data_IF_090582893421
#
_entry.id   IF_090582893421
#
_cell.length_a   1.000
_cell.length_b   1.000
_cell.length_c   1.000
_cell.angle_alpha   90.00
_cell.angle_beta   90.00
_cell.angle_gamma   90.00
#
_symmetry.space_group_name_H-M   'P 1'
#
loop_
_entity.id
_entity.type
_entity.pdbx_description
1 polymer ?
#
# COMPACT_ATOMS: atom_id res chain seq x y z
N UNK A 1 1.62 32.25 6.77
CA UNK A 1 0.14 31.65 5.93
C UNK A 1 0.41 30.45 5.40
N UNK A 2 -1.02 29.33 5.29
CA UNK A 2 -0.89 28.15 5.31
C UNK A 2 -1.09 28.29 3.52
N UNK A 3 -0.03 28.18 2.88
CA UNK A 3 -0.06 27.91 1.19
C UNK A 3 -0.83 26.67 1.16
N UNK A 4 -2.19 26.59 0.58
CA UNK A 4 -3.17 25.09 0.13
C UNK A 4 -2.03 25.12 -1.14
N UNK A 5 -1.87 23.65 -1.01
CA UNK A 5 -1.57 23.25 -2.63
C UNK A 5 -2.47 23.37 -3.65
N UNK A 6 -2.06 23.55 -4.98
CA UNK A 6 -3.00 23.17 -6.13
C UNK A 6 -3.63 21.89 -6.03
N UNK A 7 -2.50 21.23 -5.59
CA UNK A 7 -2.51 19.64 -5.80
C UNK A 7 -2.29 18.79 -5.14
N UNK A 8 -2.63 17.73 -4.60
CA UNK A 8 -2.15 16.75 -3.59
C UNK A 8 -2.21 15.25 -4.66
N UNK A 9 -1.05 14.57 -4.50
CA UNK A 9 -1.15 13.89 -5.07
C UNK A 9 0.06 12.70 -4.26
N UNK A 10 -0.54 11.69 -5.07
CA UNK A 10 0.08 10.04 -4.32
C UNK A 10 1.14 9.23 -5.07
N UNK A 11 1.91 8.35 -4.74
CA UNK A 11 2.88 7.72 -5.44
C UNK A 11 1.76 6.31 -6.19
N UNK A 12 0.80 5.96 -5.58
CA UNK A 12 -0.35 5.36 -6.19
C UNK A 12 -1.02 5.96 -7.38
N UNK A 13 -1.16 7.14 -7.37
CA UNK A 13 -2.01 7.99 -8.89
C UNK A 13 -0.80 7.78 -9.70
N UNK A 14 0.57 7.97 -9.08
CA UNK A 14 1.79 8.26 -10.23
C UNK A 14 1.42 7.03 -11.15
N UNK A 15 1.90 5.95 -10.06
CA UNK A 15 1.63 4.66 -10.93
C UNK A 15 0.41 4.39 -11.63
N UNK A 16 -0.80 4.53 -11.39
CA UNK A 16 -1.64 4.79 -12.17
C UNK A 16 -1.45 5.00 -13.81
N UNK A 17 -1.07 6.17 -13.83
CA UNK A 17 -0.97 7.48 -14.55
C UNK A 17 0.19 6.59 -15.54
N UNK A 18 1.29 6.23 -15.05
CA UNK A 18 2.56 5.99 -15.57
C UNK A 18 1.99 4.36 -16.12
N UNK A 19 1.07 3.83 -16.06
CA UNK A 19 0.49 2.23 -16.68
C UNK A 19 -0.32 2.66 -17.78
N UNK A 20 -1.31 3.49 -17.47
CA UNK A 20 -2.19 4.67 -18.22
C UNK A 20 -1.18 5.02 -19.90
N UNK A 21 -0.19 5.48 -19.51
CA UNK A 21 0.55 6.05 -20.60
C UNK A 21 1.33 4.93 -21.51
N UNK A 22 1.37 3.84 -20.91
CA UNK A 22 1.88 2.71 -21.40
C UNK A 22 0.55 1.54 -22.28
N UNK A 23 -0.64 1.74 -21.27
CA UNK A 23 -1.35 0.79 -22.05
C UNK A 23 -2.10 1.37 -23.62
N UNK A 24 -2.33 0.38 -24.49
CA UNK A 24 -3.13 0.88 -25.54
C UNK A 24 -4.57 0.36 -25.36
N UNK A 25 -5.27 -0.44 -24.26
CA UNK A 25 -6.54 -0.64 -24.33
C UNK A 25 -7.35 0.62 -24.33
N UNK A 26 -8.11 0.68 -24.80
CA UNK A 26 -9.72 1.57 -25.00
C UNK A 26 -9.78 1.96 -23.86
N UNK A 27 -10.11 0.96 -22.56
CA UNK A 27 -10.14 1.73 -21.63
C UNK A 27 -9.70 1.88 -20.43
N UNK A 28 -8.18 2.52 -20.99
CA UNK A 28 -7.20 2.58 -20.16
C UNK A 28 -7.20 3.91 -19.36
N UNK A 29 -8.14 4.83 -20.41
CA UNK A 29 -8.25 5.76 -19.29
C UNK A 29 -9.48 6.36 -18.34
N UNK A 30 -10.33 5.20 -18.45
CA UNK A 30 -11.89 5.16 -17.31
C UNK A 30 -11.34 4.61 -16.43
N UNK A 31 -10.09 3.13 -16.63
CA UNK A 31 -9.75 2.70 -15.73
C UNK A 31 -8.46 3.67 -14.83
N UNK A 32 -7.90 5.14 -15.52
CA UNK A 32 -7.61 5.99 -14.82
C UNK A 32 -8.37 6.59 -13.79
N UNK A 33 -9.30 7.55 -14.68
CA UNK A 33 -10.49 8.33 -14.04
C UNK A 33 -11.31 7.27 -12.71
N UNK A 34 -11.48 5.64 -12.88
CA UNK A 34 -11.76 5.40 -11.63
C UNK A 34 -10.71 5.13 -10.80
N UNK A 35 -9.38 4.95 -10.82
CA UNK A 35 -8.58 5.13 -9.61
C UNK A 35 -8.61 6.46 -9.17
N UNK A 36 -8.27 7.27 -9.90
CA UNK A 36 -8.50 8.66 -9.57
C UNK A 36 -10.02 9.20 -8.60
N UNK A 37 -10.84 8.79 -8.74
CA UNK A 37 -12.07 9.36 -8.52
C UNK A 37 -12.43 8.25 -7.35
N UNK A 38 -11.51 6.97 -6.93
CA UNK A 38 -11.55 6.44 -5.75
C UNK A 38 -13.16 5.43 -5.84
N UNK A 39 -13.73 5.38 -7.52
CA UNK A 39 -14.73 4.44 -7.48
C UNK A 39 -14.97 3.49 -6.98
N UNK A 40 -15.47 3.24 -5.99
CA UNK A 40 -15.79 1.74 -4.98
C UNK A 40 -16.32 0.41 -6.23
N UNK A 41 -15.24 -0.43 -6.45
CA UNK A 41 -15.83 -1.79 -7.39
C UNK A 41 -16.99 -2.69 -6.25
N UNK A 42 -18.28 -2.68 -7.45
CA UNK A 42 -19.19 -3.52 -7.32
C UNK A 42 -18.69 -4.62 -7.25
N UNK A 43 -18.84 -5.33 -5.87
CA UNK A 43 -18.26 -7.19 -5.88
C UNK A 43 -19.41 -7.42 -6.75
N UNK A 44 -20.57 -7.05 -6.59
CA UNK A 44 -21.94 -7.82 -7.06
C UNK A 44 -22.08 -8.04 -8.40
N UNK A 45 -21.41 -6.93 -8.77
CA UNK A 45 -21.98 -6.69 -10.60
C UNK A 45 -20.88 -6.76 -11.34
N UNK A 46 -19.12 -7.36 -10.72
CA UNK A 46 -18.38 -7.47 -11.17
C UNK A 46 -18.19 -8.67 -12.23
N UNK A 47 -17.46 -9.16 -12.65
CA UNK A 47 -17.56 -10.62 -13.61
C UNK A 47 -16.77 -11.18 -12.60
N UNK A 48 -16.75 -12.76 -13.23
CA UNK A 48 -15.39 -13.57 -13.09
C UNK A 48 -13.82 -12.77 -12.49
N UNK A 49 -13.31 -12.20 -13.61
CA UNK A 49 -11.86 -12.18 -13.44
C UNK A 49 -11.68 -11.04 -12.47
N UNK A 50 -12.81 -10.07 -12.63
CA UNK A 50 -13.17 -8.73 -11.95
C UNK A 50 -13.38 -8.89 -9.77
N UNK A 51 -14.22 -10.19 -9.90
CA UNK A 51 -13.85 -10.47 -8.33
C UNK A 51 -12.81 -11.13 -8.02
N UNK A 52 -12.25 -12.06 -8.58
CA UNK A 52 -10.83 -12.59 -8.70
C UNK A 52 -10.11 -11.45 -8.04
N UNK A 53 -10.07 -10.36 -8.96
CA UNK A 53 -8.85 -9.21 -9.14
C UNK A 53 -9.02 -8.57 -7.61
N UNK A 54 -10.72 -8.39 -7.05
CA UNK A 54 -10.98 -7.88 -5.62
C UNK A 54 -10.95 -8.67 -4.71
N UNK A 55 -11.10 -10.30 -4.66
CA UNK A 55 -10.57 -11.04 -3.80
C UNK A 55 -8.99 -10.94 -3.08
N UNK A 56 -7.95 -10.51 -4.50
CA UNK A 56 -6.51 -10.90 -4.27
C UNK A 56 -6.25 -9.45 -3.72
N UNK A 57 -7.07 -8.25 -4.12
CA UNK A 57 -6.77 -6.83 -3.20
C UNK A 57 -7.35 -6.86 -1.89
N UNK A 58 -8.49 -7.50 -1.48
CA UNK A 58 -9.12 -8.06 0.02
C UNK A 58 -7.86 -8.86 1.35
N UNK A 59 -7.28 -9.57 0.14
CA UNK A 59 -6.41 -10.73 1.06
C UNK A 59 -5.24 -10.32 1.16
N UNK A 60 -4.90 -9.57 0.16
CA UNK A 60 -3.41 -8.50 0.42
C UNK A 60 -3.61 -7.48 1.73
N UNK A 61 -4.62 -6.76 1.77
CA UNK A 61 -4.74 -5.58 2.61
C UNK A 61 -5.29 -6.58 4.14
N UNK A 62 -5.75 -7.66 3.84
CA UNK A 62 -6.58 -8.59 5.33
C UNK A 62 -4.96 -9.12 5.81
N UNK A 63 -4.02 -9.41 4.76
CA UNK A 63 -2.84 -10.11 4.94
C UNK A 63 -1.95 -9.03 6.13
N UNK A 64 -1.97 -7.50 5.30
CA UNK A 64 -1.10 -6.51 5.82
C UNK A 64 -1.73 -6.24 7.35
N UNK A 65 -2.88 -5.83 7.23
CA UNK A 65 -3.73 -5.95 8.82
C UNK A 65 -3.67 -7.07 9.79
N UNK A 66 -3.28 -8.14 9.52
CA UNK A 66 -2.83 -9.45 10.23
C UNK A 66 -1.33 -9.05 10.58
N UNK A 67 -0.43 -8.84 9.66
CA UNK A 67 0.96 -8.12 10.53
C UNK A 67 0.79 -7.23 11.04
N UNK A 68 0.39 -5.97 10.71
CA UNK A 68 -0.03 -4.92 11.93
C UNK A 68 -0.51 -5.26 13.56
N UNK A 69 -1.36 -5.90 13.39
CA UNK A 69 -2.21 -6.49 14.67
C UNK A 69 -0.77 -7.09 15.53
N UNK A 70 -0.08 -8.07 14.40
CA UNK A 70 1.23 -9.30 15.26
C UNK A 70 2.27 -8.38 16.09
N UNK A 71 2.45 -7.00 14.70
CA UNK A 71 3.75 -6.32 15.48
C UNK A 71 3.49 -5.50 16.81
N UNK A 72 2.07 -5.19 17.25
CA UNK A 72 1.71 -4.31 17.88
C UNK A 72 1.09 -5.34 19.11
N UNK A 73 0.85 -6.29 19.07
CA UNK A 73 0.78 -7.44 20.26
C UNK A 73 1.87 -8.71 20.04
N UNK A 74 3.12 -8.68 20.37
CA UNK A 74 3.96 -9.48 20.90
C UNK A 74 3.43 -11.02 21.67
N UNK A 75 2.59 -10.63 22.83
CA UNK A 75 1.75 -12.01 22.88
C UNK A 75 1.45 -12.97 22.14
N UNK A 76 0.66 -12.31 21.15
CA UNK A 76 0.53 -13.64 20.46
C UNK A 76 1.05 -14.19 19.47
N UNK A 77 2.40 -14.05 19.14
CA UNK A 77 3.57 -14.41 18.38
C UNK A 77 3.93 -15.43 19.26
N UNK A 78 4.36 -14.87 20.81
CA UNK A 78 5.02 -15.95 21.58
C UNK A 78 3.48 -17.08 21.63
N UNK A 79 2.30 -17.05 22.08
CA UNK A 79 1.80 -18.20 22.12
C UNK A 79 1.48 -18.99 20.56
N UNK A 80 1.43 -18.29 19.43
CA UNK A 80 1.88 -19.04 18.00
C UNK A 80 3.21 -20.17 18.76
N UNK A 81 3.97 -19.46 18.87
CA UNK A 81 5.25 -20.20 19.20
C UNK A 81 5.54 -21.34 19.99
N UNK A 82 4.64 -21.45 20.93
CA UNK A 82 4.58 -22.43 22.49
C UNK A 82 3.30 -23.63 21.13
N UNK A 83 3.18 -23.94 20.26
CA UNK A 83 2.21 -24.63 19.90
C UNK A 83 2.68 -25.44 18.59
N UNK A 84 3.58 -26.22 18.88
CA UNK A 84 4.08 -26.84 17.82
C UNK A 84 3.16 -28.34 17.24
N UNK A 85 2.32 -28.53 17.40
CA UNK A 85 1.60 -29.66 17.26
C UNK A 85 0.65 -30.20 15.97
N UNK A 86 0.31 -28.92 15.29
CA UNK A 86 -0.54 -29.23 14.20
C UNK A 86 -0.20 -27.94 13.14
N UNK A 87 -0.59 -27.99 12.04
CA UNK A 87 -0.78 -26.98 10.93
C UNK A 87 -1.15 -25.40 11.26
N UNK A 88 -1.23 -24.60 12.29
CA UNK A 88 -2.06 -23.55 12.86
C UNK A 88 -2.07 -22.59 11.60
N UNK A 89 -3.29 -22.33 12.03
CA UNK A 89 -4.11 -21.35 10.51
C UNK A 89 -4.11 -20.06 11.68
N UNK A 90 -4.39 -19.06 10.81
CA UNK A 90 -4.68 -17.68 10.73
C UNK A 90 -5.74 -17.55 9.95
N UNK A 91 -6.91 -17.79 10.98
CA UNK A 91 -8.26 -17.29 9.88
C UNK A 91 -8.72 -15.76 10.28
N UNK A 92 -9.61 -15.04 8.90
CA UNK A 92 -9.58 -13.67 9.08
C UNK A 92 -11.14 -13.74 8.73
N UNK A 93 -12.27 -13.22 9.08
CA UNK A 93 -13.06 -12.50 8.58
C UNK A 93 -13.13 -10.79 8.43
N UNK A 94 -12.72 -10.68 7.25
CA UNK A 94 -12.46 -9.47 6.62
C UNK A 94 -13.33 -8.82 5.92
N UNK A 95 -14.03 -7.49 6.35
CA UNK A 95 -15.11 -6.68 5.45
C UNK A 95 -14.62 -5.45 4.80
N UNK A 96 -14.63 -5.72 3.61
CA UNK A 96 -14.50 -4.11 2.89
C UNK A 96 -15.43 -3.81 2.24
N UNK A 97 -15.93 -2.81 1.82
CA UNK A 97 -17.04 -2.29 0.81
C UNK A 97 -18.64 -2.52 1.04
N UNK A 98 -18.74 -3.40 2.32
CA UNK A 98 -19.86 -4.28 2.35
C UNK A 98 -19.81 -5.40 1.86
N UNK A 99 -18.62 -6.12 1.81
CA UNK A 99 -18.46 -7.43 1.02
C UNK A 99 -17.44 -8.22 2.65
N UNK A 100 -17.96 -9.50 3.01
CA UNK A 100 -17.35 -9.82 3.98
C UNK A 100 -16.40 -11.34 3.58
N UNK A 101 -15.46 -11.16 3.63
CA UNK A 101 -14.26 -12.30 2.76
C UNK A 101 -14.11 -12.81 4.20
N UNK A 102 -13.71 -14.45 3.48
CA UNK A 102 -12.68 -15.20 4.90
C UNK A 102 -11.48 -15.90 3.76
N UNK A 103 -10.62 -15.50 4.78
CA UNK A 103 -8.72 -15.55 4.40
C UNK A 103 -8.39 -16.59 5.41
N UNK A 104 -7.18 -17.40 5.37
CA UNK A 104 -6.65 -17.98 5.62
C UNK A 104 -5.49 -18.50 5.22
N UNK A 105 -4.34 -17.96 6.65
CA UNK A 105 -3.11 -17.48 5.83
C UNK A 105 -1.81 -18.48 7.01
N UNK A 106 -0.98 -19.27 6.31
CA UNK A 106 -0.37 -20.05 7.22
C UNK A 106 0.17 -19.34 8.31
N UNK A 107 0.61 -20.05 9.58
CA UNK A 107 0.96 -19.75 10.39
C UNK A 107 2.27 -18.76 10.34
N UNK A 108 3.10 -20.17 9.85
CA UNK A 108 4.71 -20.28 9.45
C UNK A 108 5.34 -18.79 8.70
N UNK A 109 4.21 -18.47 7.78
CA UNK A 109 4.50 -17.03 6.88
C UNK A 109 3.97 -16.62 8.21
N UNK A 110 3.22 -15.68 8.56
CA UNK A 110 2.60 -15.01 9.56
C UNK A 110 4.10 -14.61 10.77
N UNK A 111 4.60 -15.53 10.75
CA UNK A 111 5.34 -15.45 12.08
C UNK A 111 7.33 -14.99 11.34
N UNK A 112 7.46 -15.63 10.40
CA UNK A 112 8.26 -15.37 9.43
C UNK A 112 8.33 -14.07 9.00
N UNK A 113 7.50 -13.79 8.75
CA UNK A 113 6.89 -11.91 7.73
C UNK A 113 7.49 -10.92 8.99
N UNK A 114 6.57 -11.11 10.46
CA UNK A 114 6.37 -10.54 11.58
C UNK A 114 8.42 -10.74 12.27
N UNK A 115 8.74 -11.95 12.11
CA UNK A 115 10.35 -11.94 12.55
C UNK A 115 11.16 -10.92 11.87
N UNK A 116 10.84 -11.00 10.57
CA UNK A 116 11.65 -10.11 9.54
C UNK A 116 11.50 -8.58 10.11
N UNK A 117 10.39 -8.02 9.80
CA UNK A 117 9.93 -6.61 10.61
C UNK A 117 10.36 -6.49 11.84
N UNK A 118 10.45 -6.83 12.78
CA UNK A 118 11.18 -7.15 14.01
C UNK A 118 12.33 -6.67 14.34
N UNK A 119 12.99 -7.57 13.17
CA UNK A 119 14.54 -7.97 12.74
C UNK A 119 14.90 -6.46 12.65
N UNK A 120 13.98 -5.75 11.29
CA UNK A 120 14.26 -4.30 10.83
C UNK A 120 14.22 -3.32 11.76
N UNK A 121 13.89 -3.48 13.25
CA UNK A 121 13.68 -2.60 13.87
C UNK A 121 12.33 -1.77 13.47
N UNK A 122 11.41 -2.30 12.74
CA UNK A 122 10.35 -1.36 12.81
C UNK A 122 9.42 -0.66 14.38
N UNK A 123 9.54 0.56 14.16
CA UNK A 123 8.87 1.25 15.20
C UNK A 123 7.70 2.39 15.05
N UNK A 124 7.09 2.24 13.74
CA UNK A 124 6.08 3.06 13.74
C UNK A 124 5.34 2.38 12.49
N UNK A 125 3.64 2.67 12.06
CA UNK A 125 3.52 1.56 11.44
C UNK A 125 1.98 2.73 10.82
N UNK A 126 2.05 2.35 9.65
CA UNK A 126 1.33 2.91 8.77
C UNK A 126 1.04 5.01 8.73
N UNK A 127 2.71 5.37 8.73
CA UNK A 127 3.17 6.92 8.80
C UNK A 127 2.66 7.48 7.53
N UNK A 128 1.74 8.54 7.82
CA UNK A 128 1.84 9.28 7.37
C UNK A 128 3.04 10.72 6.80
N UNK A 129 3.34 11.11 5.87
CA UNK A 129 4.38 11.62 4.91
C UNK A 129 3.97 12.38 3.99
N UNK A 130 4.27 13.66 4.23
CA UNK A 130 4.11 14.73 2.82
C UNK A 130 5.38 15.66 2.67
N UNK A 131 5.63 16.30 1.33
CA UNK A 131 6.39 17.47 0.99
C UNK A 131 6.20 17.78 0.06
N UNK A 132 6.11 18.83 -0.01
CA UNK A 132 5.48 19.92 -1.32
C UNK A 132 7.25 20.43 -2.32
N UNK A 133 6.68 19.83 -3.88
CA UNK A 133 7.41 20.39 -4.82
C UNK A 133 6.66 21.09 -5.52
N UNK A 134 7.58 22.03 -6.28
CA UNK A 134 6.88 23.33 -6.96
C UNK A 134 7.52 23.24 -8.55
N UNK A 135 6.75 23.14 -9.48
CA UNK A 135 6.36 22.60 -10.68
C UNK A 135 6.69 24.13 -11.74
N UNK A 136 7.88 23.75 -12.62
CA UNK A 136 8.01 25.31 -13.74
C UNK A 136 6.87 26.07 -14.24
N UNK A 137 5.94 25.85 -14.08
CA UNK A 137 4.53 26.17 -14.01
C UNK A 137 3.92 27.00 -12.75
N UNK A 138 4.76 27.03 -11.92
CA UNK A 138 4.26 27.62 -10.60
C UNK A 138 3.53 26.95 -9.68
N UNK A 139 3.33 25.76 -9.91
CA UNK A 139 2.71 24.95 -9.91
C UNK A 139 2.35 24.19 -8.01
N UNK A 140 1.45 24.68 -6.92
CA UNK A 140 2.35 24.15 -5.79
C UNK A 140 2.10 22.33 -5.60
N UNK A 141 3.12 21.60 -5.66
CA UNK A 141 2.32 20.24 -5.58
C UNK A 141 2.66 19.45 -4.02
N UNK A 142 1.57 19.08 -3.08
CA UNK A 142 1.75 18.27 -2.22
C UNK A 142 1.72 16.95 -2.40
N UNK A 143 3.04 16.43 -2.38
CA UNK A 143 3.18 15.09 -2.50
C UNK A 143 2.92 14.32 -1.16
N UNK A 144 2.15 13.35 -1.17
CA UNK A 144 2.04 12.45 0.09
C UNK A 144 1.49 11.06 0.20
N UNK A 145 1.72 10.57 0.79
CA UNK A 145 1.43 9.04 1.20
C UNK A 145 1.53 8.37 2.37
N UNK A 146 1.04 7.13 2.89
CA UNK A 146 1.61 6.45 4.49
C UNK A 146 2.08 5.39 3.48
N UNK A 147 3.09 5.01 4.70
CA UNK A 147 4.04 4.19 4.76
C UNK A 147 3.74 3.07 5.16
N UNK A 148 3.99 1.58 4.71
CA UNK A 148 3.18 1.06 5.92
C UNK A 148 4.25 0.94 7.31
N UNK A 149 5.56 0.91 7.02
CA UNK A 149 6.31 0.68 8.55
C UNK A 149 7.23 1.64 8.14
N UNK A 150 7.62 1.56 9.08
CA UNK A 150 9.03 2.74 9.23
C UNK A 150 10.23 2.44 10.40
N UNK A 151 11.03 2.17 9.79
CA UNK A 151 12.49 1.94 10.91
C UNK A 151 13.27 3.14 11.23
N UNK A 152 14.22 3.37 12.15
CA UNK A 152 15.21 4.32 12.13
C UNK A 152 16.23 4.40 10.57
N UNK A 153 16.21 3.61 9.78
CA UNK A 153 16.76 3.86 8.41
C UNK A 153 16.17 3.83 6.97
N UNK A 154 15.19 3.06 7.43
CA UNK A 154 14.65 2.63 5.84
C UNK A 154 13.04 2.66 6.18
N UNK A 155 12.15 3.35 4.86
CA UNK A 155 10.42 2.67 4.42
C UNK A 155 10.78 1.39 4.19
N UNK A 156 9.97 0.47 5.04
CA UNK A 156 9.19 -0.68 4.08
C UNK A 156 8.00 -0.21 3.72
N UNK A 157 7.50 -0.68 2.81
CA UNK A 157 6.32 -1.04 2.11
C UNK A 157 6.32 -2.73 1.70
N UNK A 158 4.88 -2.92 2.31
CA UNK A 158 4.48 -4.13 2.32
C UNK A 158 3.81 -4.85 0.94
N UNK A 159 4.32 -5.58 0.61
CA UNK A 159 3.49 -5.94 -0.74
C UNK A 159 3.30 -7.16 -1.31
N UNK A 160 1.66 -8.07 -1.77
CA UNK A 160 1.05 -9.11 -1.97
C UNK A 160 1.26 -9.09 -3.44
N UNK A 161 1.77 -10.49 -3.85
CA UNK A 161 1.71 -10.70 -5.55
C UNK A 161 1.65 -12.12 -5.81
N UNK A 162 0.68 -12.25 -6.95
CA UNK A 162 0.85 -14.24 -7.48
C UNK A 162 1.50 -14.15 -8.15
N UNK A 163 2.58 -13.20 -8.25
CA UNK A 163 4.11 -13.11 -9.69
C UNK A 163 4.78 -12.57 -9.12
N UNK A 164 5.99 -13.09 -8.72
CA UNK A 164 7.50 -12.45 -8.62
C UNK A 164 8.41 -12.15 -9.52
N UNK A 165 8.60 -11.66 -10.27
CA UNK A 165 9.67 -11.49 -11.31
C UNK A 165 11.04 -10.55 -10.58
N UNK A 166 11.75 -10.41 -10.10
CA UNK A 166 13.25 -9.36 -10.26
C UNK A 166 13.65 -9.19 -10.80
N UNK A 167 14.10 -7.28 -10.75
CA UNK A 167 13.58 -6.78 -9.89
C UNK A 167 11.80 -5.84 -10.34
N UNK A 168 11.00 -6.35 -9.52
CA UNK A 168 9.55 -5.95 -9.27
C UNK A 168 9.19 -4.44 -9.17
N UNK A 169 10.32 -3.85 -8.09
CA UNK A 169 9.63 -2.77 -8.03
C UNK A 169 10.59 -1.69 -8.32
N UNK A 170 11.95 -1.59 -9.13
CA UNK A 170 12.43 -0.86 -9.95
C UNK A 170 12.13 0.64 -10.40
N UNK A 171 10.68 0.36 -10.62
CA UNK A 171 10.17 1.58 -11.45
C UNK A 171 8.77 2.15 -11.18
N UNK A 172 8.51 1.44 -9.54
CA UNK A 172 7.81 1.82 -8.35
C UNK A 172 7.30 3.55 -8.36
N UNK A 173 7.19 4.24 -8.87
CA UNK A 173 6.63 5.75 -8.47
C UNK A 173 6.80 5.98 -6.62
N UNK A 174 6.61 4.84 -5.81
CA UNK A 174 6.95 4.86 -4.99
C UNK A 174 8.38 4.85 -4.03
N UNK A 175 9.31 4.66 -4.57
CA UNK A 175 10.38 4.54 -4.58
C UNK A 175 10.97 6.19 -4.76
N UNK A 176 10.20 6.75 -5.64
CA UNK A 176 10.64 7.99 -6.10
C UNK A 176 9.66 9.38 -5.27
N UNK A 177 8.51 9.34 -5.03
CA UNK A 177 8.22 9.92 -4.09
C UNK A 177 8.56 9.66 -2.60
N UNK A 178 8.80 8.45 -2.04
CA UNK A 178 8.84 8.17 -0.88
C UNK A 178 10.76 8.71 -0.56
N UNK A 179 11.28 8.47 -1.82
CA UNK A 179 12.67 8.87 -2.03
C UNK A 179 12.90 10.56 -1.60
N UNK A 180 12.35 11.17 -2.56
CA UNK A 180 11.92 12.54 -2.43
C UNK A 180 11.35 13.02 -0.99
N UNK A 181 10.82 12.48 -0.54
CA UNK A 181 9.88 13.43 0.69
C UNK A 181 10.91 12.87 1.77
N UNK A 182 11.59 11.76 2.23
CA UNK A 182 12.21 11.71 3.11
C UNK A 182 13.93 11.37 2.86
N UNK A 183 14.56 11.74 1.59
CA UNK A 183 15.82 11.84 1.32
C UNK A 183 17.02 11.48 2.37
N UNK A 184 16.73 13.03 3.23
CA UNK A 184 17.43 13.90 4.20
C UNK A 184 17.46 13.23 5.51
N UNK A 185 16.66 11.73 5.82
CA UNK A 185 16.22 11.10 7.02
C UNK A 185 15.97 9.72 6.75
N UNK A 186 15.98 9.27 5.47
CA UNK A 186 16.17 7.69 5.42
C UNK A 186 17.44 6.91 4.53
N UNK A 187 17.64 6.07 4.81
CA UNK A 187 19.14 5.56 3.62
C UNK A 187 18.75 4.94 2.50
N UNK A 188 16.73 4.05 2.62
CA UNK A 188 16.06 3.19 1.48
C UNK A 188 15.25 2.87 1.63
N UNK A 189 14.50 2.85 0.88
CA UNK A 189 13.20 2.36 0.39
C UNK A 189 13.13 0.55 0.10
N UNK A 190 12.56 -0.16 0.64
CA UNK A 190 12.52 -1.63 0.92
C UNK A 190 10.95 -1.67 0.60
N UNK A 191 11.00 -3.28 -0.28
CA UNK A 191 9.71 -3.67 -0.56
C UNK A 191 9.74 -4.89 -0.35
N UNK A 192 9.11 -4.99 0.71
CA UNK A 192 8.83 -6.65 1.39
C UNK A 192 7.74 -7.29 0.66
N UNK A 193 7.92 -8.35 0.01
CA UNK A 193 6.70 -8.77 -0.95
C UNK A 193 5.94 -9.99 -0.61
N UNK A 194 5.33 -10.73 -0.94
CA UNK A 194 5.27 -12.29 -0.28
C UNK A 194 3.85 -12.78 -1.22
N UNK A 195 4.05 -14.48 -2.18
CA UNK A 195 3.03 -15.13 -2.81
C UNK A 195 2.38 -15.71 -1.84
N UNK A 196 2.29 -15.51 -0.36
CA UNK A 196 1.52 -16.12 0.48
C UNK A 196 2.11 -17.49 1.03
N UNK A 197 3.83 -17.85 -0.17
CA UNK A 197 4.74 -19.12 0.25
C UNK A 197 6.10 -18.45 0.67
N UNK A 198 6.15 -17.49 -0.60
CA UNK A 198 7.88 -17.27 -0.01
C UNK A 198 7.50 -15.36 0.35
N UNK A 199 8.75 -15.20 1.10
CA UNK A 199 9.20 -14.19 1.27
C UNK A 199 9.88 -13.71 0.23
N UNK A 200 10.30 -11.77 -0.22
CA UNK A 200 10.77 -11.53 -1.37
C UNK A 200 11.17 -10.05 -0.85
N UNK A 201 12.64 -9.55 -0.88
CA UNK A 201 13.26 -8.76 -0.37
C UNK A 201 13.83 -7.36 -1.69
N UNK A 202 13.10 -6.45 -1.49
CA UNK A 202 13.88 -5.35 -2.65
C UNK A 202 14.26 -4.36 -2.43
N UNK A 203 15.67 -3.67 -1.96
CA UNK A 203 16.24 -2.54 -1.05
C UNK A 203 16.49 -1.83 -2.22
N UNK A 204 16.21 -0.01 -2.17
CA UNK A 204 16.41 0.31 -3.45
C UNK A 204 17.28 1.73 -2.42
N UNK A 205 18.34 2.04 -2.16
CA UNK A 205 19.22 3.15 -2.02
C UNK A 205 18.42 4.58 -2.61
N UNK A 206 18.50 5.42 -1.12
CA UNK A 206 18.01 6.40 -1.81
C UNK A 206 19.47 7.33 -1.87
N UNK A 207 18.98 7.99 -3.68
CA UNK A 207 19.65 8.85 -4.12
C UNK A 207 19.64 10.18 -3.58
N UNK A 208 20.33 10.86 -4.23
CA UNK A 208 20.41 12.40 -4.04
C UNK A 208 19.61 13.29 -3.96
N UNK A 209 18.82 13.91 -3.80
CA UNK A 209 17.02 14.43 -3.79
C UNK A 209 16.85 15.01 -5.19
N UNK A 210 17.66 15.85 -5.49
CA UNK A 210 18.14 16.23 -6.62
C UNK A 210 17.27 15.27 -8.01
N UNK A 211 17.89 13.99 -7.73
CA UNK A 211 17.43 12.72 -8.53
C UNK A 211 16.36 12.32 -8.57
N UNK A 212 15.71 12.44 -7.28
CA UNK A 212 14.23 12.34 -7.17
C UNK A 212 13.16 13.60 -7.90
N UNK A 213 13.57 14.53 -7.55
CA UNK A 213 13.22 16.31 -8.05
C UNK A 213 12.83 16.25 -9.41
N UNK A 214 14.24 15.56 -10.04
CA UNK A 214 13.88 15.73 -11.83
C UNK A 214 13.44 14.78 -12.37
N UNK A 215 13.09 13.61 -11.97
CA UNK A 215 12.37 12.66 -12.01
C UNK A 215 10.98 13.03 -12.01
N UNK A 216 10.56 13.49 -10.82
CA UNK A 216 9.42 13.67 -10.25
C UNK A 216 8.86 15.11 -11.22
N UNK A 217 9.39 16.00 -11.09
CA UNK A 217 8.94 17.52 -12.06
C UNK A 217 8.23 17.23 -13.43
N UNK A 218 9.52 16.40 -14.10
CA UNK A 218 9.04 16.21 -15.45
C UNK A 218 7.95 15.01 -15.36
N UNK A 219 7.67 14.34 -14.66
CA UNK A 219 6.16 13.43 -14.86
C UNK A 219 4.91 13.97 -14.40
N UNK A 220 5.07 14.94 -13.05
CA UNK A 220 4.15 15.46 -12.44
C UNK A 220 3.32 16.68 -13.61
N UNK A 221 4.45 17.36 -14.26
CA UNK A 221 3.97 18.32 -15.51
C UNK A 221 2.82 17.69 -16.33
N UNK A 222 3.41 16.36 -16.66
CA UNK A 222 2.61 15.66 -17.55
C UNK A 222 1.06 15.00 -17.23
N UNK A 223 1.46 14.78 -15.52
CA UNK A 223 0.37 14.35 -14.95
C UNK A 223 -0.59 15.10 -14.76
N UNK A 224 -0.30 16.73 -14.31
CA UNK A 224 -0.95 17.96 -14.39
C UNK A 224 -2.16 18.43 -15.50
N UNK A 225 -1.36 18.19 -16.67
CA UNK A 225 -1.70 18.84 -17.89
C UNK A 225 -2.66 17.57 -18.18
N UNK A 226 -2.88 16.19 -17.85
CA UNK A 226 -4.11 15.12 -18.00
C UNK A 226 -5.15 15.45 -16.82
N UNK A 227 -4.72 16.08 -16.23
CA UNK A 227 -5.12 16.19 -14.94
C UNK A 227 -6.33 17.41 -15.43
N UNK A 228 -5.50 18.44 -15.41
CA UNK A 228 -6.74 20.02 -16.04
C UNK A 228 -7.23 19.69 -17.39
N UNK A 229 -6.93 18.85 -18.23
CA UNK A 229 -7.62 18.39 -19.41
C UNK A 229 -8.89 17.51 -19.00
N UNK A 230 -8.77 16.90 -17.77
CA UNK A 230 -10.03 15.81 -17.54
C UNK A 230 -10.49 16.67 -16.37
N UNK A 231 -10.60 17.97 -15.90
CA UNK A 231 -10.68 18.17 -14.61
C UNK A 231 -12.24 18.14 -14.35
N UNK A 232 -12.90 18.40 -15.31
CA UNK A 232 -14.95 17.82 -15.39
C UNK A 232 -15.57 16.25 -15.43
N UNK A 233 -14.47 15.70 -16.00
CA UNK A 233 -14.57 13.92 -15.47
C UNK A 233 -14.18 13.65 -13.67
N UNK A 234 -13.47 14.74 -13.08
CA UNK A 234 -13.20 13.87 -12.15
C UNK A 234 -13.72 14.52 -10.70
N UNK A 235 -14.45 13.93 -9.76
CA UNK A 235 -15.41 13.99 -8.69
C UNK A 235 -14.70 13.89 -7.29
N UNK A 236 -13.50 13.60 -7.27
CA UNK A 236 -12.60 13.30 -5.97
C UNK A 236 -11.64 14.50 -5.95
N UNK A 237 -12.27 15.59 -5.29
CA UNK A 237 -11.87 16.82 -5.25
C UNK A 237 -10.63 17.06 -4.38
N UNK A 238 -10.05 16.06 -3.50
CA UNK A 238 -8.53 15.50 -2.90
C UNK A 238 -7.78 15.87 -3.79
N UNK A 239 -7.34 15.74 -4.80
CA UNK A 239 -6.47 15.66 -5.87
C UNK A 239 -6.42 17.35 -5.79
N UNK A 240 -7.40 18.12 -6.10
CA UNK A 240 -7.54 19.34 -6.43
C UNK A 240 -6.90 20.24 -4.81
N UNK A 241 -6.68 19.92 -3.93
CA UNK A 241 -6.63 20.78 -2.60
C UNK A 241 -7.26 21.16 -1.72
N UNK A 242 -8.77 20.40 -2.08
CA UNK A 242 -10.31 21.05 -1.76
C UNK A 242 -10.76 20.91 -0.60
N UNK A 243 -10.43 18.77 -0.45
CA UNK A 243 -10.66 18.75 1.12
C UNK A 243 -9.67 17.68 1.59
N UNK A 244 -9.74 17.49 2.69
CA UNK A 244 -9.21 16.49 3.69
C UNK A 244 -9.12 14.87 3.70
N UNK A 245 -8.31 14.30 3.58
CA UNK A 245 -8.26 13.07 3.85
C UNK A 245 -9.28 12.10 4.95
N UNK A 246 -10.44 11.03 4.80
CA UNK A 246 -10.89 10.32 5.95
C UNK A 246 -10.25 9.13 5.74
N UNK A 247 -9.55 8.54 6.16
CA UNK A 247 -9.45 7.24 6.13
C UNK A 247 -10.01 6.37 6.74
N UNK A 248 -11.11 5.75 6.22
CA UNK A 248 -11.68 4.06 7.01
C UNK A 248 -10.79 3.08 7.19
N UNK A 249 -10.27 3.29 8.52
CA UNK A 249 -9.84 1.41 8.88
C UNK A 249 -10.85 0.49 8.43
N UNK A 250 -10.46 -0.32 7.62
CA UNK A 250 -10.92 -1.56 7.44
C UNK A 250 -11.43 -2.26 8.91
N UNK A 251 -12.67 -3.00 8.83
CA UNK A 251 -13.02 -3.69 10.00
C UNK A 251 -12.66 -5.21 9.91
N UNK A 252 -12.33 -5.90 10.08
CA UNK A 252 -11.87 -7.33 10.45
C UNK A 252 -11.51 -8.20 11.77
N UNK A 253 -11.96 -9.43 12.12
CA UNK A 253 -12.27 -9.92 12.96
C UNK A 253 -10.61 -11.40 12.65
N UNK A 254 -10.02 -11.24 13.78
CA UNK A 254 -8.83 -12.14 13.44
C UNK A 254 -9.19 -13.13 14.79
N UNK A 255 -9.24 -14.55 13.96
CA UNK A 255 -9.38 -15.98 15.18
C UNK A 255 -8.01 -16.95 14.00
N UNK A 256 -7.14 -17.19 15.54
CA UNK A 256 -5.86 -17.88 15.50
C UNK A 256 -6.55 -19.14 15.52
N UNK A 257 -6.12 -20.09 14.75
CA UNK A 257 -6.96 -21.82 15.28
C UNK A 257 -5.55 -22.25 14.93
N UNK A 258 -5.31 -22.97 16.50
CA UNK A 258 -4.45 -23.78 16.98
C UNK A 258 -4.35 -25.02 16.27
N UNK A 259 -4.92 -25.55 15.78
CA UNK A 259 -5.23 -27.11 15.43
C UNK A 259 -5.99 -28.35 16.58
N UNK A 260 -6.78 -27.38 17.51
CA UNK A 260 -6.36 -28.57 18.62
C UNK A 260 -8.41 -28.58 18.74
N UNK A 261 -8.84 -29.47 19.23
CA UNK A 261 -10.46 -29.29 18.88
C UNK A 261 -10.88 -27.96 20.23
N UNK A 262 -9.99 -27.59 21.20
CA UNK A 262 -10.42 -26.29 22.41
C UNK A 262 -9.46 -25.24 22.39
N UNK A 263 -9.16 -24.63 21.22
CA UNK A 263 -8.15 -23.49 20.77
C UNK A 263 -9.09 -22.36 20.00
N UNK A 264 -10.19 -22.05 19.90
CA UNK A 264 -10.45 -20.51 19.13
C UNK A 264 -10.58 -19.42 20.35
N UNK A 265 -9.61 -18.58 20.00
CA UNK A 265 -9.44 -17.68 21.15
C UNK A 265 -9.64 -16.59 19.90
N UNK A 266 -10.84 -15.28 19.74
CA UNK A 266 -10.97 -14.16 19.18
C UNK A 266 -9.45 -12.76 20.14
N UNK A 267 -9.10 -12.63 18.97
CA UNK A 267 -8.25 -11.41 19.07
C UNK A 267 -9.20 -10.27 18.73
N UNK A 268 -9.62 -9.58 19.63
CA UNK A 268 -10.25 -8.52 19.57
C UNK A 268 -9.38 -7.01 19.73
#
# INVERSE_FOLDING_TARGET
>A
MNSTADYRITASQLNSFDWFLKDEKESAEQDLLDTINRVPKDYAKADKKEREKIEKMAKGKCFEYVINQFLLDNNIIAKLNANTGACPRVKVDFSENNVCFNFDFDVDLVVRMHNLLVHQKVHSLQVFISKYITLASNKLIELYGYVDYLTPLTIIDLKTTSDYNFPKYLTNWQTYVYGYILADRIGSVDFIATDFEHIYHEIYNIEHINYYEYKLKNFLQLFIEWLEKNKNKITDKKIFGLENDITRSPEAIITVDFGGADARKKVS
#
